data_IF_929572842204
#
_entry.id   IF_929572842204
#
_cell.length_a   1.000
_cell.length_b   1.000
_cell.length_c   1.000
_cell.angle_alpha   90.00
_cell.angle_beta   90.00
_cell.angle_gamma   90.00
#
_symmetry.space_group_name_H-M   'P 1'
#
loop_
_entity.id
_entity.type
_entity.pdbx_description
1 polymer ?
#
# COMPACT_ATOMS: atom_id res chain seq x y z
N UNK A 1 38.85 -18.90 -76.81
CA UNK A 1 39.13 -17.40 -75.80
C UNK A 1 38.39 -18.09 -74.19
N UNK A 2 39.12 -17.92 -73.59
CA UNK A 2 38.81 -18.15 -71.73
C UNK A 2 37.59 -17.76 -71.32
N UNK A 3 36.69 -18.10 -71.24
CA UNK A 3 35.04 -18.12 -70.79
C UNK A 3 35.94 -17.42 -68.85
N UNK A 4 35.45 -16.45 -68.29
CA UNK A 4 35.78 -15.90 -67.00
C UNK A 4 34.43 -16.37 -66.28
N UNK A 5 34.58 -16.40 -64.62
CA UNK A 5 33.38 -17.11 -64.00
C UNK A 5 33.01 -16.11 -63.46
N UNK A 6 31.55 -15.87 -62.88
CA UNK A 6 30.50 -15.17 -62.67
C UNK A 6 30.48 -15.62 -60.90
N UNK A 7 31.06 -14.93 -59.94
CA UNK A 7 31.59 -15.10 -58.77
C UNK A 7 29.42 -14.47 -58.20
N UNK A 8 28.96 -15.53 -57.40
CA UNK A 8 27.34 -14.74 -56.98
C UNK A 8 27.98 -14.33 -55.43
N UNK A 9 27.73 -13.70 -54.66
CA UNK A 9 28.03 -12.88 -53.25
C UNK A 9 26.97 -13.46 -52.60
N UNK A 10 26.46 -14.37 -52.12
CA UNK A 10 25.37 -14.88 -51.54
C UNK A 10 25.53 -13.90 -49.83
N UNK A 11 24.90 -12.36 -49.63
CA UNK A 11 25.05 -11.57 -48.24
C UNK A 11 23.89 -12.56 -47.55
N UNK A 12 24.55 -13.53 -46.13
CA UNK A 12 23.35 -13.69 -45.41
C UNK A 12 22.96 -12.22 -44.47
N UNK A 13 21.92 -12.90 -44.61
CA UNK A 13 21.39 -11.25 -43.54
C UNK A 13 21.26 -12.47 -41.84
N UNK A 14 21.95 -11.95 -41.22
CA UNK A 14 22.23 -12.49 -39.62
C UNK A 14 21.25 -11.73 -39.07
N UNK A 15 19.75 -12.15 -38.60
CA UNK A 15 18.67 -11.33 -37.48
C UNK A 15 19.24 -11.35 -36.63
N UNK A 16 20.24 -10.65 -35.63
CA UNK A 16 19.75 -10.63 -34.24
C UNK A 16 18.95 -10.71 -33.61
N UNK A 17 18.44 -11.73 -33.25
CA UNK A 17 17.25 -11.19 -31.73
C UNK A 17 17.77 -10.81 -30.67
N UNK A 18 17.79 -9.64 -30.58
CA UNK A 18 18.27 -9.02 -29.42
C UNK A 18 17.02 -9.90 -27.72
N UNK A 19 17.66 -10.79 -27.30
CA UNK A 19 16.64 -11.34 -26.19
C UNK A 19 16.89 -10.36 -24.97
N UNK A 20 15.60 -9.20 -25.08
CA UNK A 20 15.76 -8.27 -23.81
C UNK A 20 15.08 -9.32 -22.66
N UNK A 21 16.49 -9.38 -21.79
CA UNK A 21 16.26 -10.29 -20.63
C UNK A 21 14.97 -8.68 -19.55
N UNK A 22 14.19 -9.36 -19.72
CA UNK A 22 13.03 -8.85 -19.04
C UNK A 22 13.20 -9.30 -17.41
N UNK A 23 13.92 -8.23 -16.75
CA UNK A 23 14.16 -8.92 -14.91
C UNK A 23 12.92 -8.77 -14.70
N UNK A 24 12.42 -9.85 -13.64
CA UNK A 24 11.21 -10.24 -13.19
C UNK A 24 11.32 -8.46 -12.36
N UNK A 25 10.05 -7.99 -11.77
CA UNK A 25 9.52 -6.86 -11.08
C UNK A 25 9.53 -7.65 -9.96
N UNK A 26 9.72 -6.40 -8.94
CA UNK A 26 9.16 -6.62 -7.40
C UNK A 26 8.28 -6.22 -7.42
N UNK A 27 6.79 -6.55 -6.90
CA UNK A 27 5.52 -5.72 -6.76
C UNK A 27 5.77 -5.90 -5.05
N UNK A 28 5.45 -4.33 -4.75
CA UNK A 28 5.34 -4.60 -3.40
C UNK A 28 3.76 -3.32 -3.24
N UNK A 29 2.88 -4.11 -2.48
CA UNK A 29 1.36 -4.35 -2.39
C UNK A 29 1.33 -3.25 -1.05
N UNK A 30 0.66 -2.22 -0.28
CA UNK A 30 0.67 -1.83 0.66
C UNK A 30 -0.90 -1.26 0.71
N UNK A 31 -1.10 -2.60 1.93
CA UNK A 31 -2.72 -2.21 2.25
C UNK A 31 -2.92 -1.62 3.22
N UNK A 32 -3.83 -0.50 3.34
CA UNK A 32 -4.13 0.21 4.88
C UNK A 32 -5.94 -0.04 5.30
N UNK A 33 -6.30 0.28 6.16
CA UNK A 33 -7.70 0.49 5.84
C UNK A 33 -8.51 2.46 5.77
N UNK A 34 -6.87 3.10 6.23
CA UNK A 34 -7.15 4.28 6.38
C UNK A 34 -6.59 5.02 5.51
N UNK A 35 -6.47 6.17 4.70
CA UNK A 35 -5.63 6.57 3.83
C UNK A 35 -4.42 7.27 4.60
N UNK A 36 -4.23 7.29 5.84
CA UNK A 36 -3.11 8.19 6.36
C UNK A 36 -2.14 6.87 6.93
N UNK A 37 -2.88 5.73 7.02
CA UNK A 37 -1.99 4.33 7.57
C UNK A 37 -0.34 4.38 7.65
N UNK A 38 -1.00 3.99 6.21
CA UNK A 38 0.67 3.42 5.49
C UNK A 38 1.74 4.68 5.80
N UNK A 39 1.36 6.23 6.01
CA UNK A 39 2.74 7.25 5.95
C UNK A 39 2.96 6.98 7.09
N UNK A 40 2.15 6.55 8.62
CA UNK A 40 2.14 6.66 9.97
C UNK A 40 3.31 5.36 10.02
N UNK A 41 2.59 4.40 9.72
CA UNK A 41 2.93 2.66 10.42
C UNK A 41 4.29 2.43 9.23
N UNK A 42 4.03 2.21 7.98
CA UNK A 42 4.72 1.17 6.68
C UNK A 42 6.06 2.24 6.38
N UNK A 43 6.01 3.70 6.61
CA UNK A 43 7.49 4.36 6.14
C UNK A 43 8.50 3.95 7.29
N UNK A 44 10.03 4.11 6.98
CA UNK A 44 10.21 4.33 5.63
C UNK A 44 10.33 3.21 4.71
N UNK A 45 9.71 2.43 4.79
CA UNK A 45 9.58 1.14 3.86
C UNK A 45 9.27 1.63 2.44
N UNK A 46 7.50 2.00 2.72
CA UNK A 46 6.84 2.35 1.42
C UNK A 46 8.07 3.46 0.40
N UNK A 47 8.88 4.34 1.54
CA UNK A 47 9.71 5.02 0.32
C UNK A 47 10.82 4.43 -0.15
N UNK A 48 10.97 3.46 0.38
CA UNK A 48 12.44 2.13 0.19
C UNK A 48 11.59 1.50 -1.03
N UNK A 49 10.69 1.32 -1.02
CA UNK A 49 9.87 0.53 -2.47
C UNK A 49 9.74 1.72 -3.37
N UNK A 50 9.72 3.12 -3.35
CA UNK A 50 9.44 3.83 -4.58
C UNK A 50 10.42 3.55 -4.78
N UNK A 51 11.60 3.95 -4.19
CA UNK A 51 13.12 4.20 -4.81
C UNK A 51 13.50 3.03 -5.71
N UNK A 52 12.82 1.68 -5.17
CA UNK A 52 13.55 0.01 -5.75
C UNK A 52 13.77 0.70 -7.37
N UNK A 53 14.64 0.20 -7.70
CA UNK A 53 14.91 -0.12 -9.49
C UNK A 53 14.22 -1.38 -9.69
N UNK A 54 12.91 -1.32 -10.79
CA UNK A 54 12.31 -2.48 -10.93
C UNK A 54 11.15 -3.02 -10.03
N UNK A 55 11.11 -1.94 -9.06
CA UNK A 55 9.95 -2.40 -8.25
C UNK A 55 8.70 -1.43 -9.00
N UNK A 56 7.49 -2.11 -8.64
CA UNK A 56 6.37 -1.56 -8.46
C UNK A 56 5.47 -1.56 -7.51
N UNK A 57 5.03 -0.07 -6.89
CA UNK A 57 4.28 0.36 -5.67
C UNK A 57 2.79 0.04 -5.90
N UNK A 58 2.16 -0.75 -5.06
CA UNK A 58 0.79 -0.41 -5.28
C UNK A 58 0.26 -0.94 -3.95
N UNK A 59 -0.21 0.94 -3.72
CA UNK A 59 -0.80 1.16 -2.55
C UNK A 59 -2.76 1.10 -2.40
N UNK A 60 -3.43 0.17 -1.47
CA UNK A 60 -4.80 0.25 -1.38
C UNK A 60 -5.77 0.58 -0.15
N UNK A 61 -6.83 1.43 -0.19
CA UNK A 61 -7.32 1.69 0.50
C UNK A 61 -8.44 0.85 0.89
N UNK A 62 -8.87 -0.11 1.88
CA UNK A 62 -10.18 -0.61 1.77
C UNK A 62 -11.43 0.10 2.49
N UNK A 63 -11.03 0.82 2.93
CA UNK A 63 -12.01 1.88 3.69
C UNK A 63 -11.84 3.30 3.02
N UNK A 64 -13.21 4.06 3.48
CA UNK A 64 -12.83 5.57 3.16
C UNK A 64 -12.15 6.45 4.04
N UNK A 65 -11.96 5.79 4.99
CA UNK A 65 -11.91 6.37 6.21
C UNK A 65 -12.70 7.68 6.90
N UNK A 66 -13.90 7.39 5.85
CA UNK A 66 -15.09 8.65 6.30
C UNK A 66 -15.28 8.66 7.74
N UNK A 67 -15.16 7.87 8.29
CA UNK A 67 -15.23 8.25 10.25
C UNK A 67 -16.59 8.16 10.74
N UNK A 68 -17.65 7.28 9.76
CA UNK A 68 -19.27 7.36 9.63
C UNK A 68 -19.57 8.98 9.06
N UNK A 69 -18.60 9.74 8.52
CA UNK A 69 -19.82 10.69 7.74
C UNK A 69 -20.04 10.27 6.54
N UNK A 70 -19.79 8.97 5.91
CA UNK A 70 -20.01 8.64 4.27
C UNK A 70 -19.19 9.81 3.34
N UNK A 71 -19.69 10.06 2.49
CA UNK A 71 -19.84 11.57 1.84
C UNK A 71 -20.65 12.59 2.08
N UNK A 72 -21.31 13.02 3.54
CA UNK A 72 -21.63 13.89 3.72
C UNK A 72 -20.77 15.40 3.77
N UNK A 73 -19.45 14.96 4.75
CA UNK A 73 -18.41 16.01 3.95
C UNK A 73 -17.38 15.33 3.09
N UNK A 74 -16.21 16.44 3.06
CA UNK A 74 -15.09 15.90 2.25
C UNK A 74 -14.00 15.30 2.83
N UNK A 75 -14.51 14.96 3.96
CA UNK A 75 -13.78 14.30 4.98
C UNK A 75 -12.48 13.17 4.30
N UNK A 76 -13.17 12.17 3.66
CA UNK A 76 -12.61 10.81 3.02
C UNK A 76 -11.61 11.49 1.86
N UNK A 77 -12.12 12.21 0.96
CA UNK A 77 -11.29 13.13 0.19
C UNK A 77 -10.69 13.73 0.30
N UNK A 78 -10.30 14.55 1.65
CA UNK A 78 -8.88 14.89 1.99
C UNK A 78 -8.24 14.14 2.98
N UNK A 79 -8.15 12.83 2.88
CA UNK A 79 -7.49 12.03 3.49
C UNK A 79 -6.65 11.25 2.09
N UNK A 80 -7.73 11.08 1.13
CA UNK A 80 -7.45 10.90 -0.09
C UNK A 80 -6.24 11.09 -1.09
N UNK A 81 -6.35 12.90 -0.90
CA UNK A 81 -5.34 13.90 -1.61
C UNK A 81 -4.35 13.97 -0.29
N UNK A 82 -4.24 13.92 1.48
CA UNK A 82 -3.07 13.43 1.66
C UNK A 82 -2.21 12.49 1.61
N UNK A 83 -3.10 11.48 1.30
CA UNK A 83 -2.02 10.03 0.48
C UNK A 83 -1.87 10.52 -0.70
N UNK A 84 -2.12 10.89 -1.76
CA UNK A 84 -1.86 10.86 -3.31
C UNK A 84 -0.75 11.98 -2.78
N UNK A 85 -0.78 12.90 -2.42
CA UNK A 85 0.43 14.09 -1.98
C UNK A 85 2.10 13.45 -1.23
N UNK A 86 1.43 12.42 -0.44
CA UNK A 86 2.52 12.05 0.24
C UNK A 86 3.30 11.22 -1.17
N UNK A 87 2.54 10.01 -2.29
CA UNK A 87 3.37 9.29 -3.22
C UNK A 87 4.17 10.72 -3.91
N UNK A 88 3.34 11.56 -3.93
CA UNK A 88 3.97 12.73 -4.93
C UNK A 88 5.28 13.25 -4.56
N UNK A 89 5.32 13.31 -3.32
CA UNK A 89 6.24 13.88 -2.35
C UNK A 89 7.73 12.90 -2.52
N UNK A 90 7.26 11.23 -2.01
CA UNK A 90 8.33 10.68 -2.07
C UNK A 90 8.52 10.38 -3.31
N UNK A 91 7.91 10.15 -4.63
CA UNK A 91 7.95 9.89 -5.60
C UNK A 91 9.11 11.15 -6.31
N UNK A 92 8.80 12.59 -6.04
CA UNK A 92 9.63 13.81 -6.65
C UNK A 92 11.06 13.70 -6.11
N UNK A 93 10.79 13.36 -4.63
CA UNK A 93 11.87 13.91 -4.02
C UNK A 93 13.39 12.85 -3.65
N UNK A 94 13.01 11.78 -4.16
CA UNK A 94 14.18 11.00 -4.51
C UNK A 94 15.04 11.13 -5.42
N UNK A 95 14.11 11.77 -6.58
CA UNK A 95 14.91 11.90 -8.11
C UNK A 95 15.36 13.27 -8.33
N UNK A 96 17.14 13.50 -8.85
CA UNK A 96 16.78 14.90 -9.14
C UNK A 96 16.52 15.48 -10.15
N UNK A 97 15.58 14.64 -11.11
CA UNK A 97 15.10 15.37 -12.54
C UNK A 97 13.44 15.43 -12.19
N UNK A 98 13.33 16.73 -12.74
CA UNK A 98 11.65 17.37 -13.01
C UNK A 98 10.96 16.27 -12.74
N UNK A 99 10.10 16.58 -11.70
CA UNK A 99 8.89 16.04 -11.18
C UNK A 99 7.71 16.16 -12.45
N UNK A 100 6.67 15.36 -12.44
CA UNK A 100 5.39 15.26 -13.17
C UNK A 100 4.53 16.69 -12.57
N UNK A 101 4.72 17.32 -11.68
CA UNK A 101 4.41 17.98 -10.52
C UNK A 101 2.73 17.47 -9.95
N UNK A 102 1.84 17.96 -9.79
CA UNK A 102 0.50 17.73 -9.31
C UNK A 102 0.01 16.78 -10.11
N UNK A 103 0.47 16.73 -11.54
CA UNK A 103 -0.52 15.71 -12.80
C UNK A 103 -0.15 14.31 -12.33
N UNK A 104 -1.22 13.90 -11.20
CA UNK A 104 -1.46 11.96 -11.35
C UNK A 104 -2.50 11.55 -12.53
N UNK A 105 -1.96 10.43 -12.89
CA UNK A 105 -2.62 9.95 -14.02
C UNK A 105 -4.29 9.51 -13.03
N UNK A 106 -5.42 9.96 -13.19
CA UNK A 106 -6.74 9.61 -12.55
C UNK A 106 -7.15 8.68 -13.74
N UNK A 107 -8.20 7.18 -13.19
CA UNK A 107 -8.91 6.83 -14.24
C UNK A 107 -9.70 5.97 -12.94
N UNK A 108 -11.26 5.47 -13.24
CA UNK A 108 -11.63 4.57 -12.89
C UNK A 108 -11.64 3.12 -13.74
N UNK A 109 -11.12 2.31 -13.26
CA UNK A 109 -11.05 0.75 -13.86
C UNK A 109 -12.05 -0.23 -13.33
N UNK A 110 -12.64 -0.52 -14.23
CA UNK A 110 -13.67 -2.16 -13.95
C UNK A 110 -12.58 -3.24 -13.59
N UNK A 111 -12.70 -3.62 -12.27
CA UNK A 111 -12.19 -5.36 -12.00
C UNK A 111 -13.14 -6.26 -11.44
N UNK A 112 -13.56 -7.31 -11.84
CA UNK A 112 -14.43 -8.27 -11.61
C UNK A 112 -15.97 -7.22 -11.71
N UNK A 113 -16.52 -6.45 -12.19
CA UNK A 113 -17.57 -5.81 -12.57
C UNK A 113 -17.86 -4.56 -11.50
N UNK A 114 -16.47 -4.33 -10.63
CA UNK A 114 -16.65 -3.12 -9.95
C UNK A 114 -16.04 -2.27 -10.50
N UNK A 115 -16.41 -0.78 -10.43
CA UNK A 115 -15.30 0.97 -10.92
C UNK A 115 -14.55 0.91 -9.47
N UNK A 116 -13.64 1.14 -9.36
CA UNK A 116 -12.60 1.65 -8.67
C UNK A 116 -11.55 2.45 -8.91
N UNK A 117 -11.32 3.67 -7.94
CA UNK A 117 -11.02 4.41 -8.28
C UNK A 117 -9.57 4.52 -8.38
N UNK A 118 -8.73 4.61 -9.57
CA UNK A 118 -7.06 4.35 -9.60
C UNK A 118 -6.61 5.95 -9.98
N UNK A 119 -4.98 5.90 -9.17
CA UNK A 119 -4.64 6.96 -9.19
C UNK A 119 -3.12 6.18 -10.05
N UNK A 120 -2.03 6.76 -11.07
CA UNK A 120 -0.97 6.56 -11.44
C UNK A 120 0.33 7.47 -11.65
N UNK A 121 1.49 7.39 -10.91
CA UNK A 121 2.40 8.08 -10.30
C UNK A 121 3.39 7.50 -10.77
N UNK A 122 4.99 7.45 -11.80
CA UNK A 122 5.79 6.63 -11.87
C UNK A 122 5.57 5.25 -11.62
N UNK A 123 6.20 4.77 -11.37
CA UNK A 123 6.12 3.25 -10.05
C UNK A 123 4.63 3.11 -8.93
N UNK A 124 4.77 4.05 -9.06
CA UNK A 124 3.31 4.14 -8.05
C UNK A 124 1.83 3.97 -8.27
N UNK A 125 1.23 2.82 -8.05
CA UNK A 125 -0.63 3.00 -8.23
C UNK A 125 -1.12 3.24 -7.19
N UNK A 126 -2.16 4.03 -6.99
CA UNK A 126 -3.09 3.59 -5.63
C UNK A 126 -4.57 3.68 -5.92
N UNK A 127 -5.08 2.98 -5.40
CA UNK A 127 -6.64 1.93 -5.30
C UNK A 127 -7.28 2.53 -3.92
N UNK A 128 -8.60 3.22 -4.64
CA UNK A 128 -9.52 3.55 -3.16
C UNK A 128 -10.70 3.00 -3.17
N UNK A 129 -10.83 1.80 -2.17
CA UNK A 129 -12.22 0.96 -2.65
C UNK A 129 -13.53 1.82 -2.03
N UNK A 130 -13.14 2.74 -1.08
CA UNK A 130 -13.70 3.52 -0.44
C UNK A 130 -15.00 2.61 0.31
N UNK A 131 -14.56 1.55 1.31
CA UNK A 131 -15.65 0.79 1.83
C UNK A 131 -15.94 1.81 3.19
N UNK A 132 -16.98 1.52 3.73
CA UNK A 132 -17.27 2.26 5.03
C UNK A 132 -16.13 2.10 6.28
N UNK A 133 -15.97 2.60 7.05
CA UNK A 133 -15.11 2.87 8.20
C UNK A 133 -16.22 2.17 9.43
N UNK A 134 -15.30 0.80 9.76
CA UNK A 134 -15.86 0.09 10.47
C UNK A 134 -16.01 0.03 12.41
N UNK A 135 -15.71 1.60 12.37
CA UNK A 135 -15.31 1.80 14.14
C UNK A 135 -14.08 0.94 14.35
N UNK A 136 -13.88 1.65 15.31
CA UNK A 136 -12.68 1.20 16.21
C UNK A 136 -12.57 -0.49 16.85
N UNK A 137 -14.04 -0.30 16.99
CA UNK A 137 -14.55 -1.94 17.64
C UNK A 137 -15.11 -2.90 16.19
N UNK A 138 -15.00 -2.65 15.28
CA UNK A 138 -16.01 -3.24 14.04
C UNK A 138 -17.40 -2.94 13.90
N UNK A 139 -18.08 -2.21 14.52
CA UNK A 139 -19.21 -1.56 14.84
C UNK A 139 -19.73 -1.15 13.53
N UNK A 140 -18.96 -0.87 12.72
CA UNK A 140 -19.74 0.21 11.98
C UNK A 140 -20.08 1.95 12.48
N UNK A 141 -20.61 2.28 11.37
CA UNK A 141 -21.83 3.60 11.78
C UNK A 141 -23.33 3.70 11.23
N UNK A 142 -23.98 4.08 11.98
CA UNK A 142 -25.83 4.18 11.33
C UNK A 142 -25.45 4.91 9.99
N UNK A 143 -25.01 5.87 9.36
CA UNK A 143 -25.28 7.11 8.44
C UNK A 143 -24.44 5.88 7.03
N UNK A 144 -23.63 4.67 8.05
CA UNK A 144 -23.06 3.78 6.45
C UNK A 144 -23.87 2.34 6.85
N UNK A 145 -25.25 2.46 7.37
CA UNK A 145 -25.96 1.04 7.67
C UNK A 145 -25.17 0.50 8.60
N UNK A 146 -24.15 0.30 9.44
CA UNK A 146 -23.40 -0.26 9.90
C UNK A 146 -23.05 -1.14 9.72
N UNK A 147 -22.54 -0.60 8.15
CA UNK A 147 -21.51 -2.20 7.47
C UNK A 147 -19.85 -1.99 8.04
N UNK A 148 -19.18 -2.83 8.25
CA UNK A 148 -17.90 -2.81 8.55
C UNK A 148 -17.32 -3.80 7.59
N UNK A 149 -15.73 -4.20 7.34
CA UNK A 149 -14.74 -4.88 7.13
C UNK A 149 -14.88 -6.13 7.90
N UNK A 150 -15.02 -6.31 9.58
CA UNK A 150 -15.14 -7.12 10.02
C UNK A 150 -16.64 -7.84 9.86
N UNK A 151 -17.62 -7.25 10.31
CA UNK A 151 -19.14 -7.95 9.74
C UNK A 151 -18.63 -8.52 8.57
N UNK A 152 -18.18 -8.45 7.33
CA UNK A 152 -18.52 -9.29 6.12
C UNK A 152 -17.49 -9.89 5.92
N UNK A 153 -16.37 -10.01 6.68
CA UNK A 153 -15.51 -10.95 7.24
C UNK A 153 -15.80 -12.59 7.86
N UNK A 154 -16.46 -11.94 9.40
CA UNK A 154 -17.36 -12.98 9.83
C UNK A 154 -18.40 -13.46 9.60
N UNK A 155 -18.97 -12.98 8.32
CA UNK A 155 -20.29 -13.46 7.56
C UNK A 155 -21.28 -13.14 8.30
N UNK A 156 -21.74 -11.65 9.25
CA UNK A 156 -22.68 -11.06 9.53
C UNK A 156 -23.01 -10.39 8.49
N UNK A 157 -22.81 -9.46 8.12
CA UNK A 157 -23.54 -9.42 6.64
C UNK A 157 -22.71 -9.37 5.34
N UNK A 158 -23.77 -9.88 4.44
CA UNK A 158 -23.64 -10.51 3.15
C UNK A 158 -22.68 -9.75 2.25
N UNK A 159 -22.85 -8.31 1.93
CA UNK A 159 -22.66 -7.33 0.91
C UNK A 159 -21.67 -6.62 1.81
N UNK A 160 -21.39 -5.53 1.32
CA UNK A 160 -20.69 -4.47 1.45
C UNK A 160 -20.59 -3.18 0.26
N UNK A 161 -20.93 -1.75 0.58
CA UNK A 161 -20.91 -1.12 -0.46
C UNK A 161 -20.02 0.13 -0.67
N UNK A 162 -19.53 0.80 -1.69
CA UNK A 162 -18.39 1.83 -1.15
C UNK A 162 -19.63 2.93 -0.93
N UNK A 163 -19.00 3.98 0.05
CA UNK A 163 -19.40 5.22 0.42
C UNK A 163 -20.07 6.33 -0.23
N UNK A 164 -19.58 5.92 -1.83
CA UNK A 164 -19.96 7.15 -2.29
C UNK A 164 -20.95 5.92 -3.69
N UNK A 165 -21.75 5.35 -3.04
CA UNK A 165 -22.33 4.37 -4.16
C UNK A 165 -21.59 3.71 -5.51
N UNK A 166 -20.48 4.01 -5.57
CA UNK A 166 -19.54 3.38 -6.64
C UNK A 166 -19.43 1.82 -6.93
N UNK A 167 -19.84 0.83 -6.24
CA UNK A 167 -19.97 -0.84 -6.04
C UNK A 167 -20.18 -1.16 -4.89
N UNK A 168 -20.78 -2.17 -5.18
CA UNK A 168 -21.10 -3.36 -4.06
C UNK A 168 -20.52 -4.82 -4.16
N UNK A 169 -19.76 -5.18 -3.20
CA UNK A 169 -19.04 -6.34 -3.49
C UNK A 169 -20.71 -7.32 -2.77
N UNK A 170 -20.85 -8.30 -3.55
CA UNK A 170 -21.88 -9.28 -2.83
C UNK A 170 -21.60 -10.19 -2.40
N UNK A 171 -19.91 -10.65 -1.70
CA UNK A 171 -20.08 -11.03 -0.43
C UNK A 171 -18.52 -11.26 -0.25
N UNK A 172 -17.70 -11.33 1.05
CA UNK A 172 -16.39 -11.72 0.78
C UNK A 172 -15.65 -12.24 -0.28
N UNK A 173 -15.87 -13.60 -0.90
CA UNK A 173 -15.33 -13.89 -1.71
C UNK A 173 -15.15 -13.05 -3.36
N UNK A 174 -16.03 -11.79 -3.48
CA UNK A 174 -16.15 -11.21 -4.26
C UNK A 174 -15.15 -9.77 -4.45
N UNK A 175 -15.28 -9.46 -3.25
CA UNK A 175 -13.74 -8.70 -2.63
C UNK A 175 -12.40 -8.72 -2.83
N UNK A 176 -12.07 -10.15 -2.28
CA UNK A 176 -11.11 -11.17 -2.00
C UNK A 176 -10.47 -11.46 -3.37
N UNK A 177 -11.83 -12.03 -4.80
CA UNK A 177 -11.04 -12.34 -5.88
C UNK A 177 -10.73 -10.14 -6.83
N UNK A 178 -12.04 -9.60 -6.16
CA UNK A 178 -11.46 -8.11 -6.81
C UNK A 178 -10.03 -7.88 -6.51
N UNK A 179 -9.85 -7.86 -4.83
CA UNK A 179 -8.41 -7.41 -4.79
C UNK A 179 -7.15 -8.16 -5.37
N UNK A 180 -7.58 -9.76 -5.47
CA UNK A 180 -6.46 -10.92 -6.26
C UNK A 180 -6.04 -10.31 -7.74
N UNK A 181 -7.66 -9.66 -8.42
CA UNK A 181 -7.49 -9.47 -9.90
C UNK A 181 -6.48 -8.23 -9.67
N UNK A 182 -6.71 -7.30 -8.74
CA UNK A 182 -5.84 -5.79 -8.77
C UNK A 182 -4.75 -6.08 -8.58
N UNK A 183 -3.94 -6.78 -7.45
CA UNK A 183 -2.73 -7.41 -8.04
C UNK A 183 -1.95 -8.14 -8.45
N UNK A 184 -2.93 -9.16 -9.10
CA UNK A 184 -2.09 -9.71 -10.76
C UNK A 184 -2.13 -8.57 -11.67
N UNK A 185 -2.93 -8.11 -11.73
CA UNK A 185 -2.70 -6.53 -12.61
C UNK A 185 -1.57 -6.08 -12.68
N UNK A 186 -0.79 -5.67 -11.89
CA UNK A 186 -0.21 -4.55 -11.41
C UNK A 186 1.38 -5.61 -11.18
N UNK A 187 1.83 -7.02 -11.00
CA UNK A 187 2.48 -8.03 -10.98
C UNK A 187 2.73 -8.75 -12.04
N UNK A 188 4.01 -9.11 -12.19
CA UNK A 188 5.03 -9.82 -13.36
C UNK A 188 5.92 -10.72 -12.30
N UNK A 189 6.14 -10.77 -11.45
CA UNK A 189 7.41 -11.50 -10.59
C UNK A 189 7.07 -11.18 -8.86
N UNK A 190 8.12 -11.12 -8.47
CA UNK A 190 8.14 -11.53 -6.61
C UNK A 190 6.88 -10.07 -6.05
N UNK A 191 5.58 -11.01 -5.40
CA UNK A 191 5.24 -10.32 -4.57
C UNK A 191 5.30 -9.89 -3.30
N UNK A 192 5.38 -9.04 -2.67
CA UNK A 192 5.07 -8.60 -1.22
C UNK A 192 3.95 -7.84 -0.30
N UNK A 193 3.65 -8.34 0.62
CA UNK A 193 2.32 -7.81 1.02
C UNK A 193 2.79 -6.75 2.02
N UNK A 194 1.91 -5.69 2.50
CA UNK A 194 2.69 -4.93 3.64
C UNK A 194 1.54 -4.46 4.22
N UNK A 195 1.08 -4.94 5.49
CA UNK A 195 -0.54 -4.36 6.16
C UNK A 195 -0.09 -5.00 7.65
N UNK A 196 -1.45 -4.53 8.39
CA UNK A 196 -0.92 -4.69 9.85
C UNK A 196 -0.91 -6.14 10.64
N UNK A 197 -0.58 -6.29 11.22
CA UNK A 197 0.11 -7.41 11.81
C UNK A 197 -1.59 -7.83 12.76
N UNK A 198 -2.06 -8.75 12.34
CA UNK A 198 -3.42 -9.42 13.20
C UNK A 198 -3.05 -10.32 14.06
N UNK A 199 -2.03 -10.51 14.55
CA UNK A 199 -1.67 -11.40 16.00
C UNK A 199 -1.57 -9.66 17.05
N UNK A 200 -2.31 -10.22 18.06
CA UNK A 200 -2.80 -9.02 19.18
C UNK A 200 -1.81 -9.52 20.08
N UNK A 201 -0.89 -10.36 20.13
CA UNK A 201 0.60 -9.87 21.06
C UNK A 201 1.65 -9.07 20.73
N UNK A 202 1.73 -8.85 18.87
CA UNK A 202 2.66 -8.34 18.44
C UNK A 202 1.80 -6.83 17.96
N UNK A 203 0.70 -6.71 18.07
CA UNK A 203 -0.31 -5.49 17.58
C UNK A 203 -1.56 -5.64 18.38
N UNK A 204 -1.27 -5.19 19.76
CA UNK A 204 -2.59 -5.18 20.27
C UNK A 204 -3.34 -4.22 20.23
N UNK A 205 -4.93 -4.64 20.86
CA UNK A 205 -5.32 -3.27 20.53
C UNK A 205 -5.68 -2.17 19.31
N UNK A 206 -5.26 -3.20 18.36
CA UNK A 206 -5.54 -2.16 17.36
C UNK A 206 -6.99 -2.10 16.48
N UNK A 207 -7.00 -1.13 15.78
CA UNK A 207 -8.46 -1.07 14.82
C UNK A 207 -9.10 -2.59 13.98
N UNK A 208 -10.06 -2.69 14.46
CA UNK A 208 -10.85 -3.54 13.91
C UNK A 208 -10.92 -3.16 12.23
N UNK A 209 -10.60 -2.17 11.68
CA UNK A 209 -10.29 -1.61 9.97
C UNK A 209 -8.98 -2.45 9.72
N UNK A 210 -8.03 -2.78 10.45
CA UNK A 210 -6.91 -2.44 10.21
C UNK A 210 -6.24 -4.06 10.23
N UNK A 211 -7.05 -4.70 11.62
CA UNK A 211 -7.09 -5.84 11.54
C UNK A 211 -7.84 -6.96 10.34
N UNK A 212 -8.77 -6.69 10.24
CA UNK A 212 -9.69 -6.97 8.90
C UNK A 212 -8.76 -6.91 7.53
N UNK A 213 -8.87 -5.88 7.19
CA UNK A 213 -8.10 -5.23 5.91
C UNK A 213 -7.02 -6.16 5.75
N UNK A 214 -5.91 -6.25 6.77
CA UNK A 214 -4.86 -7.40 7.10
C UNK A 214 -5.53 -8.95 6.36
N UNK A 215 -6.51 -9.18 7.46
CA UNK A 215 -7.06 -10.93 6.94
C UNK A 215 -7.65 -11.06 5.95
N UNK A 216 -8.09 -10.28 4.94
CA UNK A 216 -8.51 -10.38 3.85
C UNK A 216 -7.32 -10.68 2.71
N UNK A 217 -6.40 -9.46 3.08
CA UNK A 217 -5.23 -9.59 2.11
C UNK A 217 -4.27 -10.88 2.46
N UNK A 218 -4.09 -11.42 3.72
CA UNK A 218 -3.86 -12.85 3.88
C UNK A 218 -4.46 -13.75 2.79
N UNK A 219 -5.78 -13.55 3.10
CA UNK A 219 -6.26 -14.66 2.82
C UNK A 219 -6.41 -14.45 1.04
N UNK A 220 -5.75 -13.64 0.51
CA UNK A 220 -5.51 -12.81 -0.99
C UNK A 220 -4.20 -13.45 -1.79
N UNK A 221 -3.03 -13.43 -0.65
CA UNK A 221 -2.09 -13.51 -0.50
C UNK A 221 -2.19 -15.06 -0.37
N UNK A 222 -2.79 -16.05 0.26
CA UNK A 222 -2.97 -17.51 0.59
C UNK A 222 -3.75 -17.60 -1.35
N UNK A 223 -4.66 -16.93 -1.50
CA UNK A 223 -5.08 -17.47 -3.06
C UNK A 223 -4.23 -17.25 -4.28
N UNK A 224 -3.56 -16.20 -3.82
CA UNK A 224 -2.20 -15.58 -5.54
C UNK A 224 -1.06 -17.16 -5.01
N UNK A 225 -0.81 -17.16 -3.72
CA UNK A 225 0.34 -18.09 -3.65
C UNK A 225 1.89 -17.61 -3.79
N UNK A 226 2.95 -17.58 -3.13
CA UNK A 226 4.29 -17.27 -3.57
C UNK A 226 4.43 -15.69 -2.76
N UNK A 227 3.63 -15.43 -1.99
CA UNK A 227 3.73 -14.24 -1.12
C UNK A 227 4.48 -13.86 0.00
N UNK A 228 5.01 -12.49 0.01
CA UNK A 228 6.13 -12.44 0.86
C UNK A 228 5.17 -11.23 2.28
N UNK A 229 4.48 -11.81 3.47
CA UNK A 229 4.05 -10.73 4.06
C UNK A 229 5.14 -10.24 5.00
N UNK A 230 4.94 -8.83 5.27
CA UNK A 230 5.43 -7.92 6.22
C UNK A 230 3.74 -7.41 6.91
N UNK A 231 4.51 -7.70 8.22
CA UNK A 231 2.99 -7.95 9.18
C UNK A 231 3.20 -6.32 9.86
N UNK A 232 3.29 -5.11 10.14
CA UNK A 232 3.38 -4.30 11.14
C UNK A 232 2.21 -4.22 11.67
N UNK A 233 3.18 -3.70 13.50
CA UNK A 233 2.10 -3.16 14.21
C UNK A 233 2.17 -1.58 14.18
N UNK A 234 0.79 -1.37 14.29
CA UNK A 234 0.54 0.66 14.31
C UNK A 234 0.12 0.69 15.42
N UNK A 235 -1.15 0.86 16.17
CA UNK A 235 -1.49 1.94 16.89
C UNK A 235 -0.23 1.87 18.10
N UNK A 236 -0.18 0.82 18.77
CA UNK A 236 1.00 0.44 20.21
C UNK A 236 2.37 0.48 19.77
N UNK A 237 2.85 1.25 18.61
CA UNK A 237 4.41 1.58 18.61
C UNK A 237 4.09 2.85 19.07
N UNK A 238 3.19 3.51 19.39
CA UNK A 238 3.59 4.98 19.99
C UNK A 238 4.37 4.53 21.60
N UNK A 239 3.80 3.76 22.30
CA UNK A 239 4.69 3.48 23.35
C UNK A 239 6.30 2.64 23.35
N UNK A 240 6.39 2.14 22.10
CA UNK A 240 7.53 1.28 22.46
C UNK A 240 8.99 2.18 22.03
N UNK A 241 10.16 1.58 22.06
CA UNK A 241 11.26 2.32 22.17
C UNK A 241 11.10 3.03 20.56
N UNK A 242 11.95 4.28 20.41
CA UNK A 242 12.30 5.01 19.02
C UNK A 242 13.13 4.23 18.67
N UNK A 243 12.74 3.61 16.77
CA UNK A 243 13.64 2.87 16.14
C UNK A 243 14.21 3.19 14.47
N UNK A 244 13.68 4.56 14.32
CA UNK A 244 13.52 5.28 13.32
C UNK A 244 14.57 6.91 13.26
N UNK A 245 15.67 6.71 12.28
CA UNK A 245 16.67 8.12 12.86
C UNK A 245 17.14 8.46 12.15
N UNK A 246 17.51 9.63 11.55
CA UNK A 246 18.62 10.31 10.50
C UNK A 246 17.82 10.67 9.71
N UNK A 247 18.20 9.95 8.17
CA UNK A 247 17.29 10.21 7.35
C UNK A 247 16.32 9.92 6.90
N UNK A 248 16.37 8.89 7.78
CA UNK A 248 14.40 8.14 7.50
C UNK A 248 13.61 8.59 8.35
N UNK A 249 14.11 9.37 9.51
CA UNK A 249 13.15 10.44 10.07
C UNK A 249 12.83 11.51 9.26
N UNK A 250 13.88 12.48 8.52
CA UNK A 250 13.56 13.14 7.59
C UNK A 250 12.68 12.67 6.66
N UNK A 251 12.30 11.52 6.27
CA UNK A 251 11.53 11.09 4.76
C UNK A 251 9.71 10.58 5.64
N UNK A 252 10.11 10.26 7.04
CA UNK A 252 8.78 10.42 7.52
C UNK A 252 8.18 11.48 8.30
N UNK A 253 9.05 12.23 8.49
CA UNK A 253 8.48 13.46 9.09
C UNK A 253 7.88 14.55 7.50
N UNK A 254 8.31 14.65 6.41
CA UNK A 254 8.34 14.62 5.49
C UNK A 254 7.21 14.30 5.04
N UNK A 255 7.23 12.82 4.77
CA UNK A 255 5.84 12.04 3.88
C UNK A 255 4.35 12.28 4.31
N UNK A 256 4.60 12.42 6.74
CA UNK A 256 3.57 13.25 6.64
C UNK A 256 2.77 14.56 7.07
N UNK A 257 4.35 15.70 6.99
CA UNK A 257 4.11 16.55 6.75
C UNK A 257 3.41 16.96 5.37
N UNK A 258 3.52 16.08 3.96
CA UNK A 258 3.12 16.14 2.71
C UNK A 258 1.63 16.03 3.08
N UNK A 259 1.31 14.88 3.65
CA UNK A 259 -0.02 14.36 4.04
C UNK A 259 -1.28 15.12 5.00
N UNK A 260 -0.29 16.31 5.73
CA UNK A 260 -0.96 16.91 6.71
C UNK A 260 -1.65 18.10 5.72
N UNK A 261 -0.71 18.70 5.11
CA UNK A 261 -1.05 19.53 4.26
C UNK A 261 -1.53 19.34 3.26
N UNK A 262 -1.66 18.70 2.91
CA UNK A 262 -2.83 17.55 1.96
C UNK A 262 -4.04 17.90 2.26
N UNK A 263 -4.37 17.34 3.46
CA UNK A 263 -5.77 17.19 4.22
C UNK A 263 -5.91 18.79 4.78
N UNK A 264 -5.38 19.64 5.26
CA UNK A 264 -5.47 21.03 5.34
C UNK A 264 -6.38 21.96 3.95
N UNK A 265 -4.82 21.33 2.86
CA UNK A 265 -5.82 22.26 2.25
C UNK A 265 -7.19 21.57 1.51
N UNK A 266 -7.75 20.69 2.01
CA UNK A 266 -8.80 20.56 1.82
C UNK A 266 -9.96 20.80 2.89
N UNK A 267 -9.56 22.20 3.79
CA UNK A 267 -10.08 22.71 5.08
C UNK A 267 -10.44 21.38 6.13
N UNK A 268 -9.73 20.72 6.01
CA UNK A 268 -10.02 19.60 7.12
C UNK A 268 -8.50 19.39 8.07
N UNK A 269 -9.10 19.33 9.69
CA UNK A 269 -7.37 19.10 10.31
C UNK A 269 -6.73 18.37 9.92
N UNK A 270 -5.07 19.23 10.08
CA UNK A 270 -3.84 18.98 9.34
C UNK A 270 -3.43 17.21 9.88
N UNK A 271 -4.06 16.72 10.93
CA UNK A 271 -3.18 16.07 12.16
C UNK A 271 -1.61 16.16 12.06
N UNK A 272 -1.11 16.73 11.57
CA UNK A 272 0.28 17.84 11.89
C UNK A 272 -0.26 18.11 13.29
N UNK A 273 -0.10 17.14 14.68
CA UNK A 273 0.26 17.62 16.30
C UNK A 273 0.60 16.44 16.65
N UNK A 274 1.01 16.59 18.13
CA UNK A 274 1.99 15.89 19.08
C UNK A 274 1.66 14.39 18.98
N UNK A 275 -0.07 14.07 19.05
CA UNK A 275 -0.79 12.99 19.49
C UNK A 275 -0.58 12.48 17.98
N UNK A 276 -0.30 12.53 17.09
CA UNK A 276 0.22 11.80 15.60
C UNK A 276 1.38 11.76 14.95
N UNK A 277 2.25 12.77 15.71
CA UNK A 277 3.87 12.79 15.51
C UNK A 277 4.59 11.85 15.88
N UNK A 278 3.91 11.28 17.34
CA UNK A 278 4.67 10.24 18.13
C UNK A 278 5.06 8.61 17.24
N UNK A 279 4.12 8.47 15.99
CA UNK A 279 5.11 7.78 15.25
C UNK A 279 5.22 7.37 14.69
N UNK A 280 5.99 8.72 14.16
CA UNK A 280 6.97 9.54 13.21
C UNK A 280 8.46 8.78 13.09
N UNK A 281 8.96 8.54 14.13
CA UNK A 281 9.96 7.72 15.10
C UNK A 281 10.19 6.24 15.13
N UNK A 282 9.31 5.62 15.06
CA UNK A 282 8.69 4.18 14.90
C UNK A 282 8.57 3.44 13.54
N UNK A 283 8.78 2.30 13.59
CA UNK A 283 8.17 1.19 12.45
C UNK A 283 8.64 -0.23 13.04
N UNK A 284 7.69 -0.75 13.26
CA UNK A 284 7.79 -2.46 13.55
C UNK A 284 6.89 -2.95 12.62
N UNK A 285 7.71 -4.28 12.68
CA UNK A 285 7.14 -5.24 11.90
C UNK A 285 8.01 -6.85 11.46
N UNK A 286 7.16 -7.87 11.45
CA UNK A 286 7.65 -8.52 11.07
C UNK A 286 7.53 -9.52 9.74
N UNK A 287 8.57 -10.20 9.22
CA UNK A 287 7.96 -10.73 7.56
C UNK A 287 7.28 -12.43 8.09
N UNK A 288 6.69 -12.66 7.48
CA UNK A 288 5.93 -14.52 7.07
C UNK A 288 6.74 -14.35 5.49
N UNK A 289 7.33 -15.36 4.96
CA UNK A 289 8.12 -15.96 3.92
C UNK A 289 6.77 -16.68 3.40
N UNK A 290 6.94 -16.53 1.63
CA UNK A 290 6.10 -17.41 1.33
C UNK A 290 6.13 -18.95 1.55
N UNK A 291 5.35 -19.66 1.99
CA UNK A 291 4.96 -21.12 2.45
C UNK A 291 5.37 -21.36 1.77
N UNK A 292 6.51 -22.74 2.14
CA UNK A 292 6.75 -24.00 2.39
C UNK A 292 6.96 -24.44 2.97
N UNK A 293 7.51 -23.30 4.49
CA UNK A 293 7.37 -24.06 6.03
C UNK A 293 8.09 -22.70 6.50
N UNK A 294 7.64 -21.95 7.59
CA UNK A 294 7.97 -20.76 8.21
C UNK A 294 9.31 -20.72 9.08
N UNK A 295 10.44 -20.10 8.98
CA UNK A 295 11.29 -20.33 9.95
C UNK A 295 10.93 -18.48 9.83
N UNK A 296 10.37 -17.85 10.90
CA UNK A 296 10.02 -16.84 11.18
C UNK A 296 11.83 -15.48 11.64
N UNK A 297 11.72 -14.62 10.49
CA UNK A 297 13.04 -13.61 10.79
C UNK A 297 12.62 -12.51 11.20
N UNK A 298 12.41 -11.72 12.53
CA UNK A 298 11.99 -10.86 12.80
C UNK A 298 13.17 -9.68 12.51
N UNK A 299 13.38 -8.93 11.73
CA UNK A 299 14.49 -7.85 11.04
C UNK A 299 14.09 -6.50 11.82
N UNK A 300 15.34 -6.75 13.07
CA UNK A 300 15.09 -5.00 13.30
C UNK A 300 16.05 -4.00 12.02
N UNK A 301 15.19 -3.42 11.79
CA UNK A 301 15.73 -2.27 10.94
C UNK A 301 17.08 -1.42 10.29
N UNK A 302 17.98 -2.07 12.06
CA UNK A 302 19.53 -1.54 12.15
C UNK A 302 19.55 -2.59 12.88
N UNK A 303 20.82 -3.14 12.63
CA UNK A 303 21.91 -3.95 13.00
C UNK A 303 22.72 -3.44 13.99
N UNK A 304 23.14 -2.14 14.19
CA UNK A 304 23.56 -1.08 14.80
C UNK A 304 23.23 -0.21 16.00
N UNK A 305 21.54 -0.53 16.50
CA UNK A 305 21.01 -0.44 18.01
C UNK A 305 21.27 -1.51 18.77
N UNK A 306 22.55 -1.51 18.60
CA UNK A 306 23.05 -1.85 20.52
C UNK A 306 22.32 -0.64 21.34
N UNK A 307 22.14 -1.35 22.09
CA UNK A 307 21.73 -0.43 23.63
C UNK A 307 22.38 1.31 23.88
N UNK A 308 20.99 2.11 23.81
CA UNK A 308 20.76 3.27 24.31
C UNK A 308 21.82 3.78 25.50
N UNK A 309 22.65 4.01 25.60
CA UNK A 309 23.34 4.48 26.79
C UNK A 309 22.90 5.17 27.90
N UNK A 310 21.31 5.73 27.58
CA UNK A 310 20.49 6.34 28.63
C UNK A 310 19.42 5.71 29.10
N UNK A 311 19.75 4.16 29.87
CA UNK A 311 19.10 3.44 31.01
C UNK A 311 19.63 3.77 32.22
N UNK A 312 19.82 4.98 32.63
CA UNK A 312 20.29 5.33 34.03
C UNK A 312 19.14 6.62 34.21
#
# INVERSE_FOLDING_TARGET
MKTKPKFIFIIGLIALFGFSNLTAQTTSVYVTAHPDDWQLFMNPNAYNSIKGANEKVVFIHTTAGDAGDGVTNNHYLAREEGSLRAIRFMSNTFTNQGAPGTNMNQTTVNVNGHQILKFSYRNAVMYFLRLPDGNYTGTGYPTTNNQSLEKLYNGSITNISAVDGSTTYSSLADLENTLKSIVQSESTGTLKFNSADTNNSINPDDHSDHLHSSLIMQDVANLIGGVTLNLYSDYDIAIRPVNIFNNDLLINAGTWGATASGISDNSFFSTWDNDHNVWLYRQYYRTVPPNNNPVVSVLATDPSASENPLDT
#
